data_IF_107396788008
#
_entry.id   IF_107396788008
#
_cell.length_a   1.000
_cell.length_b   1.000
_cell.length_c   1.000
_cell.angle_alpha   90.00
_cell.angle_beta   90.00
_cell.angle_gamma   90.00
#
_symmetry.space_group_name_H-M   'P 1'
#
loop_
_entity.id
_entity.type
_entity.pdbx_description
1 polymer ?
#
# COMPACT_ATOMS: atom_id res chain seq x y z
N UNK A 1 25.59 6.23 -12.96
CA UNK A 1 25.22 5.85 -11.99
C UNK A 1 24.13 4.92 -12.20
N UNK A 2 24.14 3.65 -12.43
CA UNK A 2 22.10 2.89 -12.17
C UNK A 2 22.35 3.35 -10.90
N UNK A 3 20.81 3.77 -10.41
CA UNK A 3 20.23 3.66 -9.47
C UNK A 3 19.65 2.42 -9.28
N UNK A 4 20.57 1.46 -8.53
CA UNK A 4 19.85 0.41 -7.71
C UNK A 4 18.83 0.43 -6.92
N UNK A 5 17.68 -0.32 -7.12
CA UNK A 5 16.23 -0.30 -6.42
C UNK A 5 16.72 -0.47 -4.90
N UNK A 6 16.66 0.39 -4.02
CA UNK A 6 16.87 0.14 -2.31
C UNK A 6 16.06 -1.24 -2.37
N UNK A 7 16.44 -2.05 -1.21
CA UNK A 7 16.21 -3.41 -1.20
C UNK A 7 14.64 -3.77 -0.27
N UNK A 8 14.63 -2.11 0.28
CA UNK A 8 13.27 -2.33 1.08
C UNK A 8 11.86 -2.07 -0.14
N UNK A 9 11.98 -1.48 -1.31
CA UNK A 9 11.09 -1.70 -2.16
C UNK A 9 10.91 -2.86 -3.01
N UNK A 10 12.55 -3.64 -3.04
CA UNK A 10 12.42 -4.80 -3.66
C UNK A 10 11.46 -5.97 -3.26
N UNK A 11 11.84 -5.96 -1.98
CA UNK A 11 10.53 -6.75 -0.80
C UNK A 11 9.41 -6.38 -0.78
N UNK A 12 9.11 -5.31 -1.54
CA UNK A 12 7.40 -4.95 -1.16
C UNK A 12 6.86 -5.43 -2.90
N UNK A 13 7.87 -5.42 -3.31
CA UNK A 13 7.22 -6.06 -4.91
C UNK A 13 6.98 -7.61 -4.75
N UNK A 14 7.62 -8.02 -3.95
CA UNK A 14 8.35 -9.38 -3.86
C UNK A 14 7.00 -10.20 -3.48
N UNK A 15 6.55 -9.10 -1.69
CA UNK A 15 5.46 -9.46 -1.26
C UNK A 15 4.22 -9.43 -1.69
N UNK A 16 4.20 -8.46 -2.79
CA UNK A 16 2.91 -7.74 -3.22
C UNK A 16 1.80 -8.21 -2.85
N UNK A 17 0.70 -8.40 -3.45
CA UNK A 17 -0.65 -9.01 -2.77
C UNK A 17 -0.37 -9.81 -1.57
N UNK A 18 0.51 -10.85 -1.69
CA UNK A 18 0.38 -11.69 -0.81
C UNK A 18 0.35 -11.18 0.34
N UNK A 19 0.84 -10.36 0.80
CA UNK A 19 0.77 -9.59 2.28
C UNK A 19 -0.87 -9.09 2.86
N UNK A 20 -1.08 -8.24 2.24
CA UNK A 20 -2.66 -8.06 1.98
C UNK A 20 -3.57 -9.22 1.83
N UNK A 21 -3.76 -10.37 1.11
CA UNK A 21 -4.39 -11.51 1.34
C UNK A 21 -3.85 -12.33 2.77
N UNK A 22 -2.56 -12.50 3.10
CA UNK A 22 -2.41 -12.74 4.33
C UNK A 22 -3.04 -11.82 5.73
N UNK A 23 -3.24 -10.74 6.08
CA UNK A 23 -3.54 -10.00 6.57
C UNK A 23 -6.10 -10.24 6.63
N UNK A 24 -5.78 -10.24 5.41
CA UNK A 24 -7.38 -10.44 5.46
C UNK A 24 -7.69 -11.60 5.66
N UNK A 25 -6.70 -12.46 5.48
CA UNK A 25 -7.37 -13.80 5.64
C UNK A 25 -7.31 -14.48 7.47
N UNK A 26 -5.97 -13.54 8.12
CA UNK A 26 -5.95 -13.48 9.39
C UNK A 26 -7.36 -12.45 10.43
N UNK A 27 -7.42 -11.72 9.63
CA UNK A 27 -8.39 -10.71 10.23
C UNK A 27 -9.70 -11.39 10.05
N UNK A 28 -10.19 -12.41 8.91
CA UNK A 28 -10.84 -13.58 8.58
C UNK A 28 -11.27 -14.13 9.88
N UNK A 29 -10.24 -14.63 9.96
CA UNK A 29 -10.18 -15.85 11.18
C UNK A 29 -10.31 -15.42 12.30
N UNK A 30 -10.02 -14.42 12.78
CA UNK A 30 -10.13 -13.46 13.76
C UNK A 30 -12.00 -13.05 13.94
N UNK A 31 -12.05 -12.25 13.28
CA UNK A 31 -13.64 -12.05 13.11
C UNK A 31 -14.34 -12.72 13.27
N UNK A 32 -14.38 -14.20 12.73
CA UNK A 32 -15.47 -14.97 12.57
C UNK A 32 -15.43 -15.65 14.45
N UNK A 33 -14.15 -15.06 15.04
CA UNK A 33 -14.27 -15.61 16.40
C UNK A 33 -14.89 -14.60 17.49
N UNK A 34 -14.83 -13.07 16.81
CA UNK A 34 -15.00 -12.30 17.79
C UNK A 34 -15.95 -11.62 17.68
N UNK A 35 -16.13 -11.29 15.97
CA UNK A 35 -17.42 -10.65 15.50
C UNK A 35 -19.12 -11.35 15.04
N UNK A 36 -19.83 -10.70 14.40
CA UNK A 36 -20.24 -10.64 13.19
C UNK A 36 -20.05 -11.85 11.98
N UNK A 37 -20.16 -12.82 11.32
CA UNK A 37 -19.63 -13.31 10.38
C UNK A 37 -19.90 -12.71 9.53
N UNK A 38 -20.85 -12.52 8.91
CA UNK A 38 -21.27 -11.20 7.53
C UNK A 38 -19.96 -9.83 7.89
N UNK A 39 -20.03 -9.28 8.95
CA UNK A 39 -19.23 -8.56 9.29
C UNK A 39 -17.82 -9.12 9.00
N UNK A 40 -17.24 -9.69 9.96
CA UNK A 40 -15.89 -9.92 9.46
C UNK A 40 -15.59 -10.50 7.41
N UNK A 41 -16.21 -11.27 6.90
CA UNK A 41 -16.05 -11.30 5.71
C UNK A 41 -16.46 -9.76 4.57
N UNK A 42 -17.15 -8.85 5.13
CA UNK A 42 -17.28 -7.80 4.40
C UNK A 42 -16.31 -6.99 4.26
N UNK A 43 -15.75 -6.74 5.73
CA UNK A 43 -14.46 -6.05 6.29
C UNK A 43 -13.18 -6.44 5.34
N UNK A 44 -13.15 -8.13 5.26
CA UNK A 44 -11.85 -8.46 4.97
C UNK A 44 -11.65 -8.22 3.05
N UNK A 45 -13.39 -8.18 2.49
CA UNK A 45 -13.37 -8.41 1.08
C UNK A 45 -13.04 -6.65 1.09
N UNK A 46 -13.70 -5.55 1.77
CA UNK A 46 -13.36 -4.36 1.46
C UNK A 46 -12.21 -4.00 1.72
N UNK A 47 -11.41 -4.24 2.74
CA UNK A 47 -9.98 -4.15 2.71
C UNK A 47 -9.22 -4.47 2.22
N UNK A 48 -9.40 -5.58 0.98
CA UNK A 48 -8.48 -6.22 -0.06
C UNK A 48 -9.08 -4.87 -1.08
N UNK A 49 -10.06 -4.57 -1.47
CA UNK A 49 -10.64 -3.77 -2.89
C UNK A 49 -9.93 -2.58 -2.43
N UNK A 50 -9.63 -2.08 -1.48
CA UNK A 50 -9.38 -0.41 -0.84
C UNK A 50 -7.60 -0.77 -1.08
N UNK A 51 -7.15 -1.78 -0.54
CA UNK A 51 -5.61 -1.61 -0.98
C UNK A 51 -5.07 -2.06 -2.81
N UNK A 52 -6.62 -2.99 -3.03
CA UNK A 52 -6.34 -3.15 -4.82
C UNK A 52 -6.38 -1.20 -5.88
N UNK A 53 -7.78 -0.88 -5.07
CA UNK A 53 -8.05 0.67 -5.27
C UNK A 53 -7.22 1.82 -5.17
N UNK A 54 -6.16 1.63 -4.25
CA UNK A 54 -5.40 2.77 -3.65
C UNK A 54 -4.14 2.33 -4.45
N UNK A 55 -3.29 1.08 -4.64
CA UNK A 55 -2.50 0.78 -5.64
C UNK A 55 -3.05 1.43 -6.85
N UNK A 56 -3.92 1.26 -7.93
CA UNK A 56 -4.04 1.46 -8.77
C UNK A 56 -4.50 3.12 -9.33
N UNK A 57 -4.75 3.41 -8.23
CA UNK A 57 -5.25 4.93 -8.06
C UNK A 57 -3.25 5.79 -7.73
N UNK A 58 -2.93 5.19 -7.32
CA UNK A 58 -1.58 5.71 -6.78
C UNK A 58 -0.97 5.17 -8.39
N UNK A 59 -0.90 4.10 -9.19
CA UNK A 59 -0.19 3.61 -10.39
C UNK A 59 -0.65 4.61 -11.22
N UNK A 60 -1.97 4.93 -11.30
CA UNK A 60 -2.69 6.26 -12.57
C UNK A 60 -1.16 7.37 -12.29
N UNK A 61 -1.61 8.02 -11.10
CA UNK A 61 -1.06 9.02 -11.17
C UNK A 61 0.62 9.15 -10.82
N UNK A 62 1.31 7.91 -10.85
CA UNK A 62 2.73 7.75 -11.24
C UNK A 62 3.02 7.62 -12.96
N UNK A 63 1.78 7.32 -13.19
CA UNK A 63 2.04 6.52 -14.71
C UNK A 63 2.36 7.99 -15.85
N UNK A 64 2.01 9.18 -15.12
CA UNK A 64 2.12 10.68 -15.53
C UNK A 64 3.30 11.07 -15.92
N UNK A 65 4.51 10.45 -14.87
CA UNK A 65 5.89 10.63 -14.71
C UNK A 65 6.50 10.13 -16.05
N UNK A 66 5.91 8.67 -16.26
CA UNK A 66 6.46 8.47 -17.57
C UNK A 66 6.33 8.91 -18.89
N UNK A 67 4.75 9.51 -18.86
CA UNK A 67 4.40 10.08 -20.30
C UNK A 67 4.89 11.44 -20.60
N UNK A 68 4.62 11.90 -19.37
CA UNK A 68 5.11 14.00 -19.41
C UNK A 68 6.24 14.23 -18.82
N UNK A 69 7.07 13.09 -18.26
CA UNK A 69 8.66 13.83 -17.75
C UNK A 69 8.60 15.08 -16.82
N UNK A 70 7.45 15.27 -15.80
CA UNK A 70 6.95 16.20 -14.94
C UNK A 70 8.68 16.69 -14.31
N UNK A 71 8.72 15.57 -13.51
CA UNK A 71 9.86 15.78 -12.54
C UNK A 71 11.39 15.39 -13.43
N UNK A 72 12.10 15.92 -12.29
CA UNK A 72 13.20 15.11 -12.49
C UNK A 72 13.54 13.75 -12.41
N UNK A 73 14.53 12.51 -12.69
CA UNK A 73 14.39 11.23 -12.39
C UNK A 73 14.58 11.01 -11.38
N UNK A 74 16.11 12.13 -10.89
CA UNK A 74 15.96 11.38 -9.26
C UNK A 74 14.95 12.55 -8.31
N UNK A 75 14.38 13.45 -8.82
CA UNK A 75 13.33 14.15 -7.85
C UNK A 75 12.41 13.14 -7.88
N UNK A 76 11.57 12.91 -8.81
CA UNK A 76 10.84 10.89 -8.94
C UNK A 76 11.15 10.00 -7.79
N UNK A 77 12.38 9.66 -7.68
CA UNK A 77 12.29 8.34 -7.29
C UNK A 77 12.70 9.09 -5.28
N UNK A 78 13.22 10.12 -4.88
CA UNK A 78 12.99 10.69 -3.83
C UNK A 78 11.39 10.74 -3.50
N UNK A 79 10.79 10.76 -4.30
CA UNK A 79 9.15 11.14 -4.11
C UNK A 79 8.86 9.45 -3.58
N UNK A 80 8.78 9.05 -4.62
CA UNK A 80 8.84 7.61 -4.72
C UNK A 80 8.97 6.70 -3.53
N UNK A 81 10.00 7.50 -2.68
CA UNK A 81 10.57 7.00 -1.62
C UNK A 81 10.04 7.68 -0.05
N UNK A 82 9.72 8.54 -0.59
CA UNK A 82 8.96 9.45 0.86
C UNK A 82 7.46 8.97 0.51
N UNK A 83 7.21 8.40 -0.60
CA UNK A 83 5.55 7.64 -0.56
C UNK A 83 5.61 6.65 0.70
N UNK A 84 6.52 5.70 0.02
CA UNK A 84 7.20 4.51 0.56
C UNK A 84 6.88 4.92 2.17
N UNK A 85 7.66 5.49 2.19
CA UNK A 85 7.97 5.34 4.19
C UNK A 85 6.17 6.21 4.51
N UNK A 86 5.79 7.26 4.15
CA UNK A 86 4.72 7.84 4.38
C UNK A 86 3.71 6.93 5.02
N UNK A 87 3.33 5.95 3.64
CA UNK A 87 2.21 5.07 4.05
C UNK A 87 2.70 3.68 4.93
N UNK A 88 4.34 3.47 5.29
CA UNK A 88 4.51 2.39 6.02
C UNK A 88 4.17 3.03 7.37
N UNK A 89 4.43 4.45 7.46
CA UNK A 89 4.15 5.09 8.71
C UNK A 89 2.42 5.32 9.30
N UNK A 90 2.07 5.32 7.94
CA UNK A 90 0.73 5.52 8.50
C UNK A 90 0.33 3.86 8.37
N UNK A 91 0.34 3.20 7.95
CA UNK A 91 0.00 1.26 7.94
C UNK A 91 0.45 0.98 9.70
N UNK A 92 1.57 1.43 9.97
CA UNK A 92 2.19 1.17 11.11
C UNK A 92 1.37 1.86 12.31
N UNK A 93 0.81 3.16 12.20
CA UNK A 93 0.49 4.10 13.46
C UNK A 93 -0.87 4.04 13.06
N UNK A 94 -1.63 3.59 12.23
CA UNK A 94 -3.04 3.13 12.77
C UNK A 94 -3.20 2.26 12.94
N UNK A 95 -2.45 0.93 13.17
CA UNK A 95 -2.82 -0.40 13.67
C UNK A 95 -2.41 -0.28 14.86
N UNK A 96 -1.27 0.45 15.52
CA UNK A 96 -0.83 0.66 16.56
C UNK A 96 -2.09 1.00 17.66
N UNK A 97 -2.66 2.69 16.94
CA UNK A 97 -3.51 3.49 17.03
C UNK A 97 -4.80 2.73 17.63
N UNK A 98 -4.99 1.98 16.67
CA UNK A 98 -6.23 1.04 17.00
C UNK A 98 -6.51 -0.21 17.69
N UNK A 99 -5.05 -1.05 18.11
CA UNK A 99 -5.05 -1.60 19.31
C UNK A 99 -4.63 -1.07 20.39
N UNK A 100 -4.48 0.47 20.53
CA UNK A 100 -4.36 0.53 21.94
C UNK A 100 -5.44 1.39 22.48
N UNK A 101 -5.92 2.28 21.56
CA UNK A 101 -7.19 2.93 22.02
C UNK A 101 -8.37 3.20 21.20
N UNK A 102 -8.39 2.23 20.81
CA UNK A 102 -10.12 1.68 20.07
C UNK A 102 -10.35 -0.03 20.99
N UNK A 103 -11.91 0.37 20.77
CA UNK A 103 -12.06 -1.10 21.51
C UNK A 103 -12.94 -1.58 20.68
N UNK A 104 -13.41 -3.13 21.05
CA UNK A 104 -14.64 -3.86 20.65
C UNK A 104 -14.37 -3.87 18.55
N UNK A 105 -15.70 -3.75 17.85
CA UNK A 105 -15.68 -3.56 16.71
C UNK A 105 -15.01 -2.31 16.08
N UNK A 106 -14.97 -1.36 16.47
CA UNK A 106 -14.10 -0.32 15.97
C UNK A 106 -12.33 -0.40 16.10
N UNK A 107 -11.49 -1.48 16.94
CA UNK A 107 -10.88 -1.53 17.12
C UNK A 107 -9.85 -2.97 15.72
N UNK A 108 -11.33 -3.62 15.56
CA UNK A 108 -11.00 -4.50 14.02
C UNK A 108 -10.84 -3.76 13.35
N UNK A 109 -11.98 -3.29 12.79
CA UNK A 109 -12.09 -2.65 11.81
C UNK A 109 -11.31 -1.52 11.42
N UNK A 110 -10.36 -0.66 12.12
CA UNK A 110 -9.18 0.13 11.81
C UNK A 110 -8.01 -0.44 11.90
N UNK A 111 -8.18 -1.86 12.28
CA UNK A 111 -6.55 -2.40 12.16
C UNK A 111 -6.31 -3.25 10.99
N UNK A 112 -8.08 -3.81 10.31
CA UNK A 112 -8.01 -4.32 9.33
C UNK A 112 -7.68 -3.45 7.97
N UNK A 113 -8.15 -2.37 7.89
CA UNK A 113 -8.06 -1.13 6.82
C UNK A 113 -7.07 -0.38 7.64
N UNK A 114 -6.09 -0.56 8.41
CA UNK A 114 -4.71 -0.44 8.36
C UNK A 114 -3.75 -1.07 7.35
N UNK A 115 -3.91 -1.91 6.74
CA UNK A 115 -3.36 -2.72 5.48
C UNK A 115 -3.53 -1.45 3.92
N UNK A 116 -4.58 -1.07 4.13
CA UNK A 116 -5.04 -0.16 2.65
C UNK A 116 -3.69 0.79 2.12
N UNK A 117 -3.11 1.08 3.44
CA UNK A 117 -1.32 2.07 2.67
C UNK A 117 -0.31 1.04 2.70
N UNK A 118 -0.59 0.01 2.24
CA UNK A 118 0.17 -0.72 1.92
C UNK A 118 -0.14 -0.63 0.00
N UNK A 119 -1.11 -0.63 -0.20
CA UNK A 119 -1.53 -0.01 -1.64
C UNK A 119 -0.26 0.52 -2.47
N UNK A 120 -0.24 1.90 -1.61
CA UNK A 120 0.30 3.03 -1.94
C UNK A 120 1.96 2.77 -2.05
N UNK A 121 2.65 1.42 -0.74
CA UNK A 121 4.15 1.14 -0.55
C UNK A 121 3.88 0.14 -2.12
N UNK A 122 3.45 -0.64 -2.36
CA UNK A 122 3.12 -1.52 -3.86
C UNK A 122 2.58 -0.44 -4.88
N UNK A 123 2.64 0.30 -5.08
CA UNK A 123 2.50 1.37 -6.30
C UNK A 123 4.02 2.15 -6.32
N UNK A 124 4.07 3.00 -5.09
CA UNK A 124 5.22 3.58 -5.39
C UNK A 124 6.51 1.92 -5.37
N UNK A 125 6.16 1.06 -5.27
CA UNK A 125 7.57 0.08 -5.34
C UNK A 125 7.46 -0.77 -6.95
N UNK A 126 6.12 -0.72 -7.70
CA UNK A 126 6.35 -1.33 -9.20
C UNK A 126 6.65 -0.10 -9.98
N UNK A 127 6.48 1.68 -9.63
CA UNK A 127 7.02 2.26 -10.32
C UNK A 127 7.78 2.83 -10.71
N UNK A 128 9.04 2.72 -9.46
CA UNK A 128 10.52 2.63 -9.30
C UNK A 128 11.37 2.57 -10.34
N UNK A 129 12.08 3.62 -10.77
CA UNK A 129 13.06 3.72 -11.81
C UNK A 129 12.33 3.72 -13.27
N UNK A 130 10.67 4.04 -13.32
CA UNK A 130 9.92 4.19 -14.59
C UNK A 130 10.19 5.91 -15.15
N UNK A 131 10.98 5.94 -15.73
CA UNK A 131 11.29 7.53 -15.90
C UNK A 131 10.78 7.61 -17.25
N UNK A 132 10.45 8.79 -17.31
CA UNK A 132 10.15 9.64 -19.25
C UNK A 132 11.56 9.44 -19.96
N UNK A 133 11.76 8.98 -21.01
CA UNK A 133 12.26 9.03 -21.58
C UNK A 133 11.98 9.47 -22.95
N UNK A 134 13.07 10.63 -23.53
CA UNK A 134 12.32 11.70 -24.55
C UNK A 134 12.45 11.12 -25.95
N UNK A 135 11.27 11.24 -26.76
CA UNK A 135 11.34 10.47 -27.84
C UNK A 135 12.31 11.14 -28.82
N UNK A 136 13.21 11.07 -29.23
CA UNK A 136 13.91 11.68 -30.65
C UNK A 136 13.40 12.01 -31.70
N UNK A 137 12.62 12.58 -32.07
CA UNK A 137 11.98 12.25 -33.42
C UNK A 137 12.84 12.98 -34.27
#
# INVERSE_FOLDING_TARGET
MELKKPKYILVTQEVGFKLPFAWCLSALIIGILTQEIAAAIFISIASLFLVWFTFKLAAFFFSFQEHSGILKNHIYDNVLKAIWFISLFCLVMNFVKSLLFNTGSEAFLDCVFSIVYFGFMLSASRRWGMHFVEKRV
#
